data_IF_546342274687
#
_entry.id   IF_546342274687
#
_cell.length_a   1.000
_cell.length_b   1.000
_cell.length_c   1.000
_cell.angle_alpha   90.00
_cell.angle_beta   90.00
_cell.angle_gamma   90.00
#
_symmetry.space_group_name_H-M   'P 1'
#
loop_
_entity.id
_entity.type
_entity.pdbx_description
1 polymer ?
#
# COMPACT_ATOMS: atom_id res chain seq x y z
N UNK A 1 -1.87 22.61 13.80
CA UNK A 1 -3.16 21.61 13.44
C UNK A 1 -1.93 20.16 13.07
N UNK A 2 -1.55 18.84 14.08
CA UNK A 2 -0.63 18.17 13.87
C UNK A 2 -0.81 17.32 12.58
N UNK A 3 -1.01 17.08 11.51
CA UNK A 3 -0.93 16.46 10.45
C UNK A 3 -0.56 15.39 10.63
N UNK A 4 -2.04 14.46 10.62
CA UNK A 4 -2.51 13.46 10.98
C UNK A 4 -1.76 12.60 10.10
N UNK A 5 -0.54 11.45 9.90
CA UNK A 5 -0.23 11.01 8.96
C UNK A 5 0.17 9.27 9.09
N UNK A 6 -0.65 9.35 8.01
CA UNK A 6 -0.56 7.91 7.67
C UNK A 6 0.73 7.31 6.90
N UNK A 7 0.70 6.41 7.28
CA UNK A 7 2.07 5.58 6.33
C UNK A 7 2.07 3.98 6.03
N UNK A 8 2.46 3.69 4.99
CA UNK A 8 2.59 2.05 4.49
C UNK A 8 3.62 1.59 5.39
N UNK A 9 4.03 0.29 5.93
CA UNK A 9 5.08 -0.13 5.98
C UNK A 9 4.72 -1.69 6.34
N UNK A 10 5.95 -2.40 5.78
CA UNK A 10 6.02 -4.01 5.86
C UNK A 10 5.31 -4.27 4.90
N UNK A 11 4.83 -3.43 3.35
CA UNK A 11 4.49 -4.15 2.50
C UNK A 11 5.17 -5.53 1.73
N UNK A 12 3.93 -6.92 2.30
CA UNK A 12 4.67 -7.96 1.33
C UNK A 12 3.57 -8.93 0.19
N UNK A 13 4.02 -8.93 -0.73
CA UNK A 13 3.30 -9.31 -1.43
C UNK A 13 3.30 -10.76 -1.92
N UNK A 14 2.19 -11.94 -1.92
CA UNK A 14 2.31 -12.85 -1.28
C UNK A 14 0.96 -13.72 -3.00
N UNK A 15 1.32 -14.94 -3.53
CA UNK A 15 0.42 -15.53 -4.30
C UNK A 15 -0.14 -16.63 -3.20
N UNK A 16 -1.55 -17.00 -3.38
CA UNK A 16 -1.83 -17.95 -2.76
C UNK A 16 -3.55 -18.45 -3.88
N UNK A 17 -3.03 -19.74 -4.18
CA UNK A 17 -3.68 -20.39 -5.16
C UNK A 17 -4.26 -19.62 -6.38
N UNK A 18 -2.99 -19.18 -7.20
CA UNK A 18 -3.17 -18.40 -8.15
C UNK A 18 -3.95 -16.82 -7.84
N UNK A 19 -4.32 -16.38 -6.76
CA UNK A 19 -4.96 -15.20 -6.42
C UNK A 19 -3.60 -14.24 -5.70
N UNK A 20 -3.25 -12.90 -5.91
CA UNK A 20 -1.98 -12.03 -5.63
C UNK A 20 -3.07 -11.57 -4.26
N UNK A 21 -2.39 -11.35 -3.19
CA UNK A 21 -2.39 -11.08 -1.76
C UNK A 21 -1.79 -9.64 -1.41
N UNK A 22 -1.86 -9.06 -0.82
CA UNK A 22 -0.99 -7.74 -0.17
C UNK A 22 -1.21 -7.71 1.17
N UNK A 23 -0.27 -7.42 2.06
CA UNK A 23 -0.09 -7.56 3.34
C UNK A 23 0.71 -6.59 3.75
N UNK A 24 -0.22 -5.48 4.47
CA UNK A 24 0.97 -4.41 4.69
C UNK A 24 0.16 -3.76 6.37
N UNK A 25 0.95 -3.34 6.99
CA UNK A 25 0.68 -2.65 8.55
C UNK A 25 0.81 -0.89 8.03
N UNK A 26 0.11 -0.38 8.74
CA UNK A 26 -0.46 0.96 8.54
C UNK A 26 0.00 1.88 9.90
N UNK A 27 0.35 2.35 9.75
CA UNK A 27 1.70 3.19 10.55
C UNK A 27 0.96 4.79 10.81
N UNK A 28 0.76 5.14 11.78
CA UNK A 28 0.28 6.50 12.18
C UNK A 28 1.39 7.27 13.39
N UNK A 29 1.62 8.34 13.09
CA UNK A 29 2.14 8.72 13.48
C UNK A 29 3.59 8.08 14.39
N UNK A 30 4.43 7.35 13.66
CA UNK A 30 5.34 6.53 13.89
C UNK A 30 4.78 5.14 14.24
N UNK A 31 3.82 4.59 14.81
CA UNK A 31 3.11 3.42 15.52
C UNK A 31 2.47 2.71 14.68
N UNK A 32 2.13 1.60 14.14
CA UNK A 32 2.00 0.59 14.06
C UNK A 32 0.71 0.66 14.49
N UNK A 33 -0.87 1.04 13.69
CA UNK A 33 -2.30 0.65 14.49
C UNK A 33 -3.06 -0.53 13.98
N UNK A 34 -2.89 -1.01 12.54
CA UNK A 34 -3.16 -1.55 11.80
C UNK A 34 -2.39 -2.68 11.15
N UNK A 35 -3.05 -3.77 10.81
CA UNK A 35 -2.20 -4.98 9.32
C UNK A 35 -3.54 -4.74 8.77
N UNK A 36 -3.04 -4.38 7.12
CA UNK A 36 -4.40 -4.85 6.24
C UNK A 36 -3.90 -6.08 5.60
N UNK A 37 -4.50 -7.44 5.08
CA UNK A 37 -4.18 -8.49 4.32
C UNK A 37 -5.72 -8.39 3.48
N UNK A 38 -5.07 -7.66 2.07
CA UNK A 38 -5.88 -7.48 0.91
C UNK A 38 -5.58 -8.69 -0.50
N UNK A 39 -7.03 -9.05 -0.89
CA UNK A 39 -6.78 -9.47 -2.10
C UNK A 39 -6.34 -8.42 -3.89
N UNK A 40 -5.43 -8.78 -4.29
CA UNK A 40 -5.29 -7.63 -5.31
C UNK A 40 -5.67 -7.93 -6.70
N UNK A 41 -6.63 -7.47 -7.35
CA UNK A 41 -7.12 -7.84 -8.09
C UNK A 41 -6.70 -6.52 -9.75
N UNK A 42 -6.10 -6.93 -10.31
CA UNK A 42 -5.59 -6.21 -11.70
C UNK A 42 -4.69 -5.35 -11.01
N UNK A 43 -4.14 -5.72 -10.12
CA UNK A 43 -2.95 -4.39 -9.29
C UNK A 43 -3.36 -3.73 -8.63
N UNK A 44 -5.21 -3.89 -8.00
CA UNK A 44 -5.49 -2.88 -7.11
C UNK A 44 -6.02 -3.77 -5.99
N UNK A 45 -6.19 -3.29 -4.77
CA UNK A 45 -6.20 -3.52 -3.60
C UNK A 45 -8.20 -3.69 -4.09
N UNK A 46 -8.64 -4.84 -3.75
CA UNK A 46 -10.01 -5.33 -3.67
C UNK A 46 -10.23 -5.21 -2.21
N UNK A 47 -10.62 -3.32 -1.76
CA UNK A 47 -11.46 -3.16 -0.61
C UNK A 47 -12.31 -3.65 0.33
N UNK A 48 -13.64 -4.48 -0.69
CA UNK A 48 -14.83 -4.99 -0.16
C UNK A 48 -14.08 -6.49 0.52
N UNK A 49 -13.10 -7.22 0.21
CA UNK A 49 -12.54 -8.64 0.57
C UNK A 49 -11.16 -8.09 1.46
N UNK A 50 -10.85 -6.85 2.12
CA UNK A 50 -9.80 -6.79 2.84
C UNK A 50 -10.14 -7.23 4.40
N UNK A 51 -9.25 -7.91 4.90
CA UNK A 51 -9.50 -8.17 5.87
C UNK A 51 -8.56 -6.93 6.97
N UNK A 52 -9.57 -6.58 8.15
CA UNK A 52 -8.25 -5.35 8.83
C UNK A 52 -7.83 -6.11 10.50
N UNK A 53 -6.45 -6.15 10.86
CA UNK A 53 -6.41 -6.33 12.11
C UNK A 53 -5.93 -5.12 13.16
N UNK A 54 -6.75 -4.87 14.11
CA UNK A 54 -6.28 -3.75 14.66
C UNK A 54 -7.06 -2.74 14.73
N UNK A 55 -6.67 -1.19 15.13
CA UNK A 55 -7.56 -0.34 15.28
C UNK A 55 -8.52 0.07 13.80
N UNK A 56 -9.40 -0.37 13.52
CA UNK A 56 -10.66 -0.55 12.87
C UNK A 56 -11.35 0.44 12.54
N UNK A 57 -11.51 1.54 13.39
CA UNK A 57 -12.37 2.91 13.37
C UNK A 57 -11.56 3.75 12.59
N UNK A 58 -11.17 3.92 11.31
CA UNK A 58 -11.03 4.69 10.05
C UNK A 58 -12.49 5.65 9.85
N UNK A 59 -11.99 6.81 10.59
CA UNK A 59 -13.38 7.80 9.40
C UNK A 59 -13.16 7.88 8.04
N UNK A 60 -14.14 8.22 7.18
CA UNK A 60 -14.28 8.22 5.86
C UNK A 60 -12.92 9.19 5.61
N UNK A 61 -12.22 10.60 6.00
CA UNK A 61 -11.05 11.03 5.84
C UNK A 61 -10.07 9.99 5.74
N UNK A 62 -9.32 9.63 6.71
CA UNK A 62 -8.45 8.26 6.83
C UNK A 62 -8.31 6.97 5.93
N UNK A 63 -9.93 6.74 5.56
CA UNK A 63 -9.99 5.54 4.53
C UNK A 63 -9.23 6.71 2.96
N UNK A 64 -9.74 7.28 2.59
CA UNK A 64 -9.41 8.23 1.84
C UNK A 64 -8.05 8.48 1.62
N UNK A 65 -7.54 8.76 2.92
CA UNK A 65 -5.19 9.15 3.21
C UNK A 65 -4.82 7.61 2.89
N UNK A 66 -5.21 6.66 3.24
CA UNK A 66 -5.01 5.50 3.51
C UNK A 66 -5.05 4.76 1.98
N UNK A 67 -6.01 4.95 1.55
CA UNK A 67 -6.32 4.67 -0.24
C UNK A 67 -5.13 5.27 -1.23
N UNK A 68 -4.95 6.60 -0.79
CA UNK A 68 -4.18 7.30 -1.50
C UNK A 68 -2.48 6.72 -1.51
N UNK A 69 -1.78 6.83 -0.14
CA UNK A 69 -0.96 5.83 0.35
C UNK A 69 -0.64 4.90 -0.35
N UNK A 70 -1.59 3.81 -0.09
CA UNK A 70 -1.54 2.25 -0.82
C UNK A 70 -1.51 2.84 -2.13
N UNK A 71 -2.22 3.41 -3.12
CA UNK A 71 -2.16 3.07 -4.53
C UNK A 71 -0.62 3.78 -4.79
N UNK A 72 0.44 4.61 -3.59
CA UNK A 72 0.99 5.34 -4.49
C UNK A 72 1.83 3.98 -3.43
N UNK A 73 2.04 3.09 -2.87
CA UNK A 73 3.29 2.16 -2.22
C UNK A 73 3.08 1.21 -3.15
N UNK A 74 1.79 1.09 -4.01
CA UNK A 74 1.77 -0.10 -4.75
C UNK A 74 2.19 0.08 -6.63
N UNK A 75 1.94 1.19 -6.63
CA UNK A 75 2.50 1.91 -8.16
C UNK A 75 4.00 1.47 -8.42
N UNK A 76 4.29 1.11 -9.52
CA UNK A 76 6.07 0.98 -9.14
C UNK A 76 6.46 2.06 -9.71
N UNK A 77 7.29 2.14 -8.88
CA UNK A 77 7.99 3.80 -8.78
C UNK A 77 8.15 4.06 -10.63
N UNK A 78 7.36 5.01 -11.06
CA UNK A 78 7.90 5.38 -12.70
C UNK A 78 9.06 5.52 -12.99
N UNK A 79 9.50 4.36 -13.59
CA UNK A 79 10.83 4.38 -14.09
C UNK A 79 10.88 5.66 -14.66
N UNK A 80 11.70 6.94 -14.12
CA UNK A 80 12.32 8.08 -14.30
C UNK A 80 13.67 7.34 -15.12
N UNK A 81 13.29 7.41 -16.41
CA UNK A 81 14.17 7.00 -17.47
C UNK A 81 15.37 6.00 -17.03
N UNK A 82 15.17 4.50 -17.35
CA UNK A 82 16.63 4.15 -17.58
C UNK A 82 16.86 4.54 -19.20
N UNK A 83 17.42 5.45 -19.06
CA UNK A 83 18.41 6.41 -20.01
C UNK A 83 19.07 5.23 -20.64
N UNK A 84 19.15 4.66 -21.59
CA UNK A 84 20.14 3.70 -22.55
C UNK A 84 21.45 4.09 -22.24
N UNK A 85 22.30 3.51 -21.67
CA UNK A 85 23.73 3.47 -21.83
C UNK A 85 24.20 3.32 -23.49
N UNK A 86 23.88 4.32 -23.49
CA UNK A 86 24.86 4.54 -25.19
C UNK A 86 26.44 4.74 -25.23
N UNK A 87 27.27 3.20 -25.48
CA UNK A 87 28.52 2.72 -25.10
C UNK A 87 29.07 3.39 -26.16
N UNK A 88 29.66 4.50 -26.51
CA UNK A 88 30.44 4.82 -27.65
C UNK A 88 31.75 5.59 -27.02
N UNK A 89 32.94 4.91 -27.64
CA UNK A 89 33.71 3.94 -28.23
C UNK A 89 35.13 4.48 -27.85
#
# INVERSE_FOLDING_TARGET
>A
MTEKRIAIANLAQSEIKGRNFVTFDVAMNGHVIATVDAPLMSGRILWTHAAFHGFSDFNPGEKVLLEAEVDRALSPPATVGQAPLWRHH
#
